data_IF_013383467551
#
_entry.id   IF_013383467551
#
_cell.length_a   1.000
_cell.length_b   1.000
_cell.length_c   1.000
_cell.angle_alpha   90.00
_cell.angle_beta   90.00
_cell.angle_gamma   90.00
#
_symmetry.space_group_name_H-M   'P 1'
#
loop_
_entity.id
_entity.type
_entity.pdbx_description
1 polymer ?
#
# COMPACT_ATOMS: atom_id res chain seq x y z
N UNK A 1 -70.18 39.66 1.66
CA UNK A 1 -68.48 39.57 2.80
C UNK A 1 -67.65 38.70 1.78
N UNK A 2 -66.58 39.08 1.17
CA UNK A 2 -65.65 38.52 0.83
C UNK A 2 -64.37 38.71 1.65
N UNK A 3 -63.79 37.14 1.98
CA UNK A 3 -62.82 37.29 2.66
C UNK A 3 -61.78 37.32 1.60
N UNK A 4 -61.04 38.20 2.28
CA UNK A 4 -59.09 37.70 1.05
C UNK A 4 -58.51 36.25 1.72
N UNK A 5 -58.26 35.47 0.70
CA UNK A 5 -57.27 34.31 1.18
C UNK A 5 -55.88 34.99 0.19
N UNK A 6 -55.14 35.18 1.31
CA UNK A 6 -53.53 35.65 0.72
C UNK A 6 -53.12 34.88 -0.21
N UNK A 7 -52.49 34.38 -0.66
CA UNK A 7 -51.79 33.70 -1.65
C UNK A 7 -50.43 34.17 -1.28
N UNK A 8 -49.49 33.36 -0.39
CA UNK A 8 -48.04 32.74 0.15
C UNK A 8 -47.29 32.04 -0.83
N UNK A 9 -46.47 32.37 -1.75
CA UNK A 9 -45.26 32.02 -2.84
C UNK A 9 -44.23 31.95 -1.99
N UNK A 10 -43.64 30.83 -2.11
CA UNK A 10 -41.93 31.16 -1.85
C UNK A 10 -41.74 31.07 -0.91
N UNK A 11 -40.81 29.84 -0.24
CA UNK A 11 -39.65 29.48 -0.86
C UNK A 11 -39.29 28.25 -0.28
N UNK A 12 -38.71 27.39 -1.22
CA UNK A 12 -37.66 26.01 -0.79
C UNK A 12 -36.90 25.99 0.46
N UNK A 13 -35.86 24.41 0.69
CA UNK A 13 -35.95 23.21 0.88
C UNK A 13 -35.15 23.10 2.26
N UNK A 14 -35.29 22.73 3.51
CA UNK A 14 -34.53 22.98 5.08
C UNK A 14 -34.34 21.76 5.73
N UNK A 15 -33.68 20.46 5.48
CA UNK A 15 -33.27 19.80 6.19
C UNK A 15 -34.06 19.09 7.24
N UNK A 16 -34.72 18.07 6.79
CA UNK A 16 -35.05 16.83 7.73
C UNK A 16 -34.68 15.52 6.96
N UNK A 17 -33.61 15.17 5.60
CA UNK A 17 -33.23 14.34 5.40
C UNK A 17 -32.89 12.84 6.68
N UNK A 18 -33.78 12.08 7.00
CA UNK A 18 -33.29 10.64 7.29
C UNK A 18 -31.71 10.66 7.09
N UNK A 19 -30.49 10.63 8.24
CA UNK A 19 -29.86 10.41 7.59
C UNK A 19 -29.73 8.87 6.91
N UNK A 20 -29.30 8.73 5.40
CA UNK A 20 -29.18 7.49 5.34
C UNK A 20 -28.21 6.20 6.10
N UNK A 21 -29.06 5.44 6.66
CA UNK A 21 -28.19 3.89 6.63
C UNK A 21 -28.10 3.92 5.38
N UNK A 22 -26.71 4.05 5.38
CA UNK A 22 -25.68 3.08 4.36
C UNK A 22 -25.19 2.03 4.21
N UNK A 23 -26.34 1.02 4.04
CA UNK A 23 -26.11 -0.06 3.51
C UNK A 23 -26.11 -0.67 2.29
N UNK A 24 -25.48 -1.60 1.53
CA UNK A 24 -25.34 -2.01 0.50
C UNK A 24 -24.95 -1.42 -1.22
N UNK A 25 -24.05 -0.28 -0.68
CA UNK A 25 -23.64 0.72 -1.93
C UNK A 25 -22.22 0.66 -1.89
N UNK A 26 -21.41 -0.91 -1.22
CA UNK A 26 -20.63 -1.37 -1.32
C UNK A 26 -20.27 -2.03 -2.30
N UNK A 27 -20.36 -0.76 -3.74
CA UNK A 27 -20.35 -0.84 -5.25
C UNK A 27 -19.26 -0.16 -5.62
N UNK A 28 -18.09 -0.91 -6.11
CA UNK A 28 -17.35 -1.04 -6.96
C UNK A 28 -16.75 0.77 -7.18
N UNK A 29 -16.25 1.20 -6.07
CA UNK A 29 -15.53 1.95 -6.55
C UNK A 29 -13.70 1.35 -6.45
N UNK A 30 -13.30 1.08 -7.76
CA UNK A 30 -12.18 0.90 -7.88
C UNK A 30 -10.97 1.85 -7.08
N UNK A 31 -11.27 2.17 -5.70
CA UNK A 31 -10.16 2.65 -4.99
C UNK A 31 -8.79 1.96 -5.21
N UNK A 32 -7.84 2.21 -6.23
CA UNK A 32 -6.02 2.17 -6.16
C UNK A 32 -6.12 3.39 -5.44
N UNK A 33 -6.09 3.59 -4.19
CA UNK A 33 -5.22 4.02 -3.32
C UNK A 33 -4.23 3.27 -3.04
N UNK A 34 -3.18 2.99 -3.87
CA UNK A 34 -2.03 2.68 -3.98
C UNK A 34 -0.92 3.88 -3.58
N UNK A 35 -0.23 3.83 -2.83
CA UNK A 35 1.02 4.75 -2.49
C UNK A 35 1.92 3.97 -3.47
N UNK A 36 2.13 4.90 -4.65
CA UNK A 36 2.97 4.82 -5.73
C UNK A 36 4.48 5.51 -5.24
N UNK A 37 5.31 4.24 -4.91
CA UNK A 37 6.83 4.68 -4.39
C UNK A 37 7.70 4.00 -5.88
N UNK A 38 8.33 5.38 -6.48
CA UNK A 38 9.40 4.88 -7.07
C UNK A 38 10.72 5.08 -6.57
N UNK A 39 11.57 4.30 -6.39
CA UNK A 39 12.85 4.59 -5.80
C UNK A 39 14.05 4.42 -7.16
N UNK A 40 14.34 5.48 -7.43
CA UNK A 40 15.90 5.45 -8.43
C UNK A 40 17.06 5.45 -7.75
N UNK A 41 17.39 3.88 -7.73
CA UNK A 41 18.87 4.31 -7.48
C UNK A 41 20.03 4.18 -8.48
N UNK A 42 21.03 4.26 -8.51
CA UNK A 42 22.18 4.48 -9.43
C UNK A 42 22.03 3.53 -11.06
N UNK A 43 21.68 2.19 -10.51
CA UNK A 43 21.27 1.47 -11.60
C UNK A 43 19.75 0.60 -11.82
N UNK A 44 19.04 0.90 -11.07
CA UNK A 44 17.89 0.57 -10.87
C UNK A 44 17.06 1.48 -10.52
N UNK A 45 16.03 1.32 -11.34
CA UNK A 45 14.77 2.21 -10.81
C UNK A 45 13.28 1.43 -10.48
N UNK A 46 12.99 0.85 -9.21
CA UNK A 46 11.88 0.05 -8.38
C UNK A 46 10.20 0.89 -8.81
N UNK A 47 9.31 0.78 -9.17
CA UNK A 47 8.25 1.19 -9.24
C UNK A 47 6.85 0.06 -8.54
N UNK A 48 6.97 0.08 -7.57
CA UNK A 48 6.46 -0.74 -6.25
C UNK A 48 4.63 0.34 -5.95
N UNK A 49 3.45 -0.59 -6.18
CA UNK A 49 2.54 0.01 -5.66
C UNK A 49 2.14 -0.94 -4.19
N UNK A 50 1.73 0.08 -3.42
CA UNK A 50 1.28 -0.48 -1.97
C UNK A 50 -0.31 -0.35 -1.47
N UNK A 51 -1.13 -0.89 -1.00
CA UNK A 51 -2.29 -1.24 -0.79
C UNK A 51 -2.01 -0.78 0.86
N UNK A 52 -2.94 0.02 1.11
CA UNK A 52 -3.18 1.13 2.34
C UNK A 52 -1.84 2.03 2.78
N UNK A 53 -1.49 2.11 3.99
CA UNK A 53 -0.66 3.62 4.41
C UNK A 53 0.92 2.74 5.01
N UNK A 54 1.62 2.17 3.81
CA UNK A 54 3.22 1.25 4.05
C UNK A 54 3.78 2.80 3.87
N UNK A 55 4.75 2.73 5.20
CA UNK A 55 5.39 3.52 5.27
C UNK A 55 6.88 2.78 5.00
N UNK A 56 7.24 3.65 3.66
CA UNK A 56 8.73 3.44 3.44
C UNK A 56 9.92 3.84 3.17
N UNK A 57 10.88 3.44 3.88
CA UNK A 57 12.26 3.38 3.89
C UNK A 57 13.33 3.53 3.03
N UNK A 58 13.84 4.25 2.64
CA UNK A 58 15.34 4.01 1.74
C UNK A 58 16.46 4.23 2.49
N UNK A 59 16.50 4.21 3.99
CA UNK A 59 17.26 5.65 4.59
C UNK A 59 17.91 4.50 5.18
N UNK A 60 19.06 4.45 4.67
CA UNK A 60 20.49 3.68 5.54
C UNK A 60 20.23 3.01 6.79
N UNK A 61 19.97 4.02 7.55
CA UNK A 61 19.86 4.49 9.28
C UNK A 61 19.00 3.78 9.26
N UNK A 62 17.53 3.52 8.66
CA UNK A 62 16.10 3.33 9.22
C UNK A 62 16.18 1.81 8.68
N UNK A 63 16.99 1.29 7.95
CA UNK A 63 16.93 -0.26 7.40
C UNK A 63 18.24 -0.70 8.15
N UNK A 64 18.91 -0.33 8.32
CA UNK A 64 19.80 -0.67 9.33
C UNK A 64 18.96 -1.24 11.45
N UNK A 65 18.12 -0.50 11.63
CA UNK A 65 17.32 -0.66 12.69
C UNK A 65 16.55 -1.60 12.53
N UNK A 66 15.97 -1.71 11.35
CA UNK A 66 14.91 -2.67 10.93
C UNK A 66 15.37 -4.05 11.24
N UNK A 67 16.55 -3.98 10.41
CA UNK A 67 16.44 -5.19 10.00
C UNK A 67 18.00 -5.72 11.67
N UNK A 68 17.98 -5.12 12.95
CA UNK A 68 18.86 -5.49 13.59
C UNK A 68 18.85 -7.19 14.18
N UNK A 69 19.89 -7.77 14.26
CA UNK A 69 19.72 -9.45 14.78
C UNK A 69 19.02 -9.88 13.79
N UNK A 70 18.47 -9.72 12.48
CA UNK A 70 17.89 -10.59 11.67
C UNK A 70 18.98 -10.76 10.32
N UNK A 71 20.10 -10.45 10.63
CA UNK A 71 21.28 -11.14 9.28
C UNK A 71 20.75 -11.02 7.77
N UNK A 72 20.03 -9.74 7.72
CA UNK A 72 19.51 -9.17 6.28
C UNK A 72 20.36 -8.44 5.66
N UNK A 73 20.96 -8.80 4.12
CA UNK A 73 21.80 -7.99 3.57
C UNK A 73 21.44 -7.44 2.20
N UNK A 74 22.07 -6.55 1.61
CA UNK A 74 21.74 -6.04 0.08
C UNK A 74 20.32 -5.55 0.25
N UNK A 75 19.83 -4.73 1.55
CA UNK A 75 18.36 -3.96 1.38
C UNK A 75 18.21 -3.15 0.30
N UNK A 76 17.64 -2.72 -0.50
CA UNK A 76 17.13 -1.37 -1.16
C UNK A 76 15.96 -0.74 -0.55
N UNK A 77 14.75 -1.70 0.03
CA UNK A 77 13.87 -0.90 0.47
C UNK A 77 13.16 -1.74 1.54
N UNK A 78 13.28 -1.04 2.54
CA UNK A 78 11.84 -1.63 3.48
C UNK A 78 10.55 -0.39 3.77
N UNK A 79 9.66 -1.61 3.73
CA UNK A 79 8.66 -1.07 4.28
C UNK A 79 7.90 -2.00 5.02
N UNK A 80 6.82 -1.31 6.00
CA UNK A 80 5.76 -1.65 7.17
C UNK A 80 5.17 -0.59 7.16
N UNK A 81 3.24 -1.51 7.90
CA UNK A 81 1.98 -0.66 8.45
C UNK A 81 2.35 0.08 9.59
N UNK A 82 1.55 0.98 9.59
CA UNK A 82 1.36 1.75 10.77
C UNK A 82 -0.22 1.10 11.30
N UNK A 83 -0.62 0.44 10.27
CA UNK A 83 -2.29 0.54 10.36
C UNK A 83 -2.58 -0.75 10.41
N UNK A 84 -3.75 -1.44 10.70
CA UNK A 84 -4.22 -2.87 10.01
C UNK A 84 -4.55 -3.04 8.83
N UNK A 85 -3.99 -3.99 7.69
CA UNK A 85 -3.03 -5.43 8.63
C UNK A 85 -1.95 -4.62 8.43
N UNK A 86 -1.29 -5.53 9.93
CA UNK A 86 0.46 -5.23 10.38
C UNK A 86 1.27 -5.70 9.76
N UNK A 87 2.13 -5.55 8.65
CA UNK A 87 3.04 -6.30 8.10
C UNK A 87 4.36 -5.27 7.74
N UNK A 88 5.73 -6.24 6.92
CA UNK A 88 6.84 -5.45 6.73
C UNK A 88 7.11 -5.74 5.77
N UNK A 89 7.77 -5.37 4.53
CA UNK A 89 8.01 -5.76 3.07
C UNK A 89 9.12 -5.10 3.10
N UNK A 90 10.51 -6.09 2.45
CA UNK A 90 11.75 -5.87 2.10
C UNK A 90 12.12 -6.11 0.81
N UNK A 91 12.59 -5.40 -0.03
CA UNK A 91 13.45 -5.82 -1.05
C UNK A 91 15.01 -5.87 -1.27
N UNK A 92 15.67 -7.20 -1.66
CA UNK A 92 16.95 -7.73 -1.41
C UNK A 92 17.54 -7.50 -3.00
N UNK A 93 18.62 -7.39 -3.09
CA UNK A 93 19.54 -7.21 -4.51
C UNK A 93 20.75 -7.83 -4.04
N UNK A 94 20.96 -9.19 -4.83
CA UNK A 94 21.75 -10.05 -5.09
C UNK A 94 22.26 -10.52 -3.46
N UNK A 95 21.05 -11.32 -2.65
CA UNK A 95 21.11 -11.29 -1.88
C UNK A 95 22.15 -13.35 -1.81
N UNK A 96 23.09 -13.17 -0.79
CA UNK A 96 23.97 -14.04 -0.66
C UNK A 96 23.13 -15.82 -0.17
N UNK A 97 21.83 -15.06 0.23
CA UNK A 97 20.93 -16.30 1.45
C UNK A 97 19.87 -15.52 1.37
N UNK A 98 18.85 -16.40 0.55
CA UNK A 98 17.69 -15.73 1.00
C UNK A 98 16.78 -15.75 2.74
N UNK A 99 16.89 -14.95 2.92
CA UNK A 99 16.16 -15.03 4.50
C UNK A 99 14.68 -15.58 4.47
N UNK A 100 14.48 -16.76 5.49
CA UNK A 100 13.25 -16.54 5.90
C UNK A 100 12.27 -15.56 5.70
N UNK A 101 11.41 -15.82 4.96
CA UNK A 101 10.02 -14.62 5.21
C UNK A 101 8.41 -15.06 5.02
N UNK A 102 7.65 -15.17 5.60
CA UNK A 102 6.17 -15.36 5.42
C UNK A 102 5.86 -15.33 3.95
N UNK A 103 6.51 -14.77 3.33
CA UNK A 103 6.40 -14.52 1.98
C UNK A 103 7.62 -13.90 1.23
N UNK A 104 8.00 -14.66 0.20
CA UNK A 104 9.24 -14.54 -0.90
C UNK A 104 8.70 -14.75 -2.26
N UNK A 105 9.23 -13.97 -3.30
CA UNK A 105 9.03 -13.26 -3.97
C UNK A 105 10.97 -13.57 -4.80
N UNK A 106 11.15 -14.78 -5.18
CA UNK A 106 12.59 -14.64 -5.86
C UNK A 106 12.60 -14.41 -7.19
N UNK A 107 13.12 -13.77 -8.21
CA UNK A 107 13.08 -13.46 -8.97
C UNK A 107 14.95 -13.22 -10.41
N UNK A 108 14.72 -13.29 -11.12
CA UNK A 108 15.79 -12.56 -12.01
C UNK A 108 15.38 -11.53 -12.74
N UNK A 109 15.95 -10.60 -12.45
CA UNK A 109 15.85 -9.50 -13.66
C UNK A 109 17.13 -8.75 -14.34
N UNK A 110 17.14 -8.77 -15.55
CA UNK A 110 18.62 -8.52 -16.44
C UNK A 110 19.95 -9.12 -16.07
N UNK A 111 19.45 -10.61 -15.60
CA UNK A 111 20.96 -11.01 -14.58
C UNK A 111 21.47 -10.92 -13.18
N UNK A 112 20.42 -10.15 -12.76
CA UNK A 112 20.35 -9.56 -11.03
C UNK A 112 18.98 -10.05 -10.62
N UNK A 113 19.76 -10.63 -9.21
CA UNK A 113 18.82 -11.87 -8.65
C UNK A 113 18.24 -10.61 -7.53
N UNK A 114 16.78 -10.59 -7.41
CA UNK A 114 16.08 -9.30 -7.20
C UNK A 114 14.98 -10.23 -5.96
N UNK A 115 15.23 -10.62 -4.72
CA UNK A 115 14.10 -11.36 -3.42
C UNK A 115 13.65 -9.94 -2.86
N UNK A 116 11.86 -10.35 -2.89
CA UNK A 116 11.23 -9.64 -2.68
C UNK A 116 10.37 -10.35 -1.03
N UNK A 117 10.63 -9.81 0.04
CA UNK A 117 10.47 -10.93 1.36
C UNK A 117 9.81 -9.89 2.17
N UNK A 118 8.23 -10.60 2.83
CA UNK A 118 7.25 -10.05 3.25
C UNK A 118 6.96 -10.71 4.82
N UNK A 119 6.82 -10.39 5.88
CA UNK A 119 6.64 -10.55 7.16
C UNK A 119 5.01 -10.01 7.78
N UNK A 120 3.95 -10.97 8.27
CA UNK A 120 3.10 -10.46 8.96
C UNK A 120 3.76 -10.01 10.55
N UNK A 121 3.08 -9.00 10.76
CA UNK A 121 3.29 -8.32 12.31
C UNK A 121 2.35 -8.66 13.13
N UNK A 122 1.02 -9.50 12.41
CA UNK A 122 -0.12 -9.55 13.20
C UNK A 122 -1.17 -10.75 12.28
N UNK A 123 -1.46 -11.69 13.32
CA UNK A 123 -2.09 -12.64 12.59
C UNK A 123 -3.88 -11.99 11.87
N UNK A 124 -4.24 -11.78 11.00
CA UNK A 124 -3.61 -12.97 9.67
C UNK A 124 -3.01 -12.42 8.82
N UNK A 125 -1.99 -13.05 8.50
CA UNK A 125 -0.98 -12.75 7.92
C UNK A 125 -1.53 -11.92 6.43
N UNK A 126 -1.50 -11.19 5.95
CA UNK A 126 -2.18 -10.25 4.71
C UNK A 126 -1.61 -10.62 3.24
N UNK A 127 -2.39 -12.04 3.04
CA UNK A 127 -1.75 -12.40 1.98
C UNK A 127 -2.38 -11.59 0.34
N UNK A 128 -3.67 -11.42 0.88
CA UNK A 128 -4.58 -10.19 -0.48
C UNK A 128 -3.12 -9.12 -0.90
N UNK A 129 -2.59 -8.81 0.54
CA UNK A 129 -1.99 -7.28 0.02
C UNK A 129 -0.47 -7.50 0.03
N UNK A 130 0.28 -8.70 0.00
CA UNK A 130 1.38 -8.85 -0.38
C UNK A 130 1.24 -9.26 -1.87
N UNK A 131 0.32 -10.11 -2.17
CA UNK A 131 0.20 -10.38 -3.17
C UNK A 131 -0.36 -9.19 -5.01
N UNK A 132 -0.75 -8.43 -4.10
CA UNK A 132 -1.37 -6.90 -4.76
C UNK A 132 0.29 -6.14 -4.87
N UNK A 133 0.93 -6.04 -3.95
CA UNK A 133 2.19 -5.57 -4.08
C UNK A 133 3.09 -6.20 -5.21
N UNK A 134 3.00 -7.75 -5.19
CA UNK A 134 4.12 -8.43 -6.00
C UNK A 134 3.69 -8.55 -7.55
N UNK A 135 2.22 -8.56 -7.82
CA UNK A 135 1.63 -8.11 -8.81
C UNK A 135 1.66 -6.96 -9.81
N UNK A 136 1.90 -5.89 -8.71
CA UNK A 136 2.11 -4.31 -9.03
C UNK A 136 3.14 -4.26 -9.11
N UNK A 137 4.57 -4.50 -8.79
CA UNK A 137 6.14 -4.25 -8.63
C UNK A 137 6.55 -4.46 -10.55
N UNK A 138 7.40 -3.10 -10.66
CA UNK A 138 7.91 -2.91 -11.65
C UNK A 138 9.04 -2.71 -11.62
N UNK A 139 10.02 -2.71 -12.56
CA UNK A 139 11.65 -3.07 -11.87
C UNK A 139 12.50 -2.41 -13.59
N UNK A 140 12.56 -1.53 -13.10
CA UNK A 140 13.24 -0.64 -14.85
C UNK A 140 14.79 -0.50 -14.56
N UNK A 141 15.41 -0.36 -16.00
CA UNK A 141 16.69 -0.54 -15.93
C UNK A 141 17.41 0.76 -16.68
N UNK A 142 18.20 1.74 -16.49
CA UNK A 142 18.46 2.74 -17.39
C UNK A 142 19.27 2.44 -18.26
N UNK A 143 19.02 2.56 -20.03
CA UNK A 143 19.64 1.81 -20.55
C UNK A 143 21.44 2.68 -21.01
#
# INVERSE_FOLDING_TARGET
MYKPVFLLLVALPGWLSCSPRFAKTFEEQWVRNGMYTEVDFERIRLVCTFPGDVEISTSKQEIRQAIDGRGYRNILLYGKTSIEPYYEIFVLQDPADVPSFDLVCDTLFYGKHLVIGGNGLADPIPVSDFRFILDNLKVFYPK
#
